data_IF_248555650050
#
_entry.id   IF_248555650050
#
_cell.length_a   1.000
_cell.length_b   1.000
_cell.length_c   1.000
_cell.angle_alpha   90.00
_cell.angle_beta   90.00
_cell.angle_gamma   90.00
#
_symmetry.space_group_name_H-M   'P 1'
#
loop_
_entity.id
_entity.type
_entity.pdbx_description
1 polymer ?
#
# COMPACT_ATOMS: atom_id res chain seq x y z
N UNK A 1 -27.04 -3.83 11.04
CA UNK A 1 -28.19 -3.09 10.63
C UNK A 1 -26.66 -2.46 9.31
N UNK A 2 -28.10 -1.67 8.05
CA UNK A 2 -27.15 -1.48 6.99
C UNK A 2 -26.27 -0.27 7.31
N UNK A 3 -26.77 0.61 7.94
CA UNK A 3 -26.26 1.89 8.69
C UNK A 3 -24.99 1.49 9.19
N UNK A 4 -24.93 0.45 10.45
CA UNK A 4 -23.58 -0.05 11.17
C UNK A 4 -22.39 -0.32 10.42
N UNK A 5 -23.08 -1.21 9.10
CA UNK A 5 -21.81 -1.78 8.18
C UNK A 5 -21.75 -0.89 7.23
N UNK A 6 -22.40 0.27 7.39
CA UNK A 6 -21.64 1.55 6.44
C UNK A 6 -20.67 2.10 7.20
N UNK A 7 -21.10 2.47 8.63
CA UNK A 7 -20.51 3.11 9.50
C UNK A 7 -18.97 2.40 9.55
N UNK A 8 -18.66 1.06 9.37
CA UNK A 8 -17.31 0.57 9.31
C UNK A 8 -16.67 0.42 8.34
N UNK A 9 -17.49 0.73 7.06
CA UNK A 9 -16.58 1.02 5.90
C UNK A 9 -16.18 2.31 5.89
N UNK A 10 -16.91 3.45 6.12
CA UNK A 10 -16.62 4.68 6.30
C UNK A 10 -15.68 5.12 7.41
N UNK A 11 -15.40 4.13 8.11
CA UNK A 11 -14.47 4.62 9.47
C UNK A 11 -13.14 3.89 9.09
N UNK A 12 -13.03 2.65 8.29
CA UNK A 12 -11.69 1.86 8.06
C UNK A 12 -11.65 3.69 6.48
N UNK A 13 -12.09 3.96 5.95
CA UNK A 13 -11.60 4.86 4.72
C UNK A 13 -11.35 5.79 5.23
N UNK A 14 -11.58 6.49 6.31
CA UNK A 14 -11.28 7.70 7.29
C UNK A 14 -9.89 7.50 7.40
N UNK A 15 -10.21 6.30 8.30
CA UNK A 15 -8.76 6.15 8.87
C UNK A 15 -7.58 6.14 7.60
N UNK A 16 -7.79 5.49 6.46
CA UNK A 16 -7.04 5.35 5.40
C UNK A 16 -6.35 6.49 4.69
N UNK A 17 -7.52 7.46 4.53
CA UNK A 17 -7.45 8.81 4.03
C UNK A 17 -6.36 10.03 5.22
N UNK A 18 -6.33 9.66 6.60
CA UNK A 18 -5.77 10.43 7.54
C UNK A 18 -4.13 9.76 7.28
N UNK A 19 -4.06 8.16 6.84
CA UNK A 19 -3.01 7.35 6.67
C UNK A 19 -2.28 7.70 5.60
N UNK A 20 -3.04 7.68 4.51
CA UNK A 20 -2.61 7.60 2.90
C UNK A 20 -3.21 8.98 1.93
N UNK A 21 -3.54 10.46 2.79
CA UNK A 21 -4.04 11.20 2.10
C UNK A 21 -3.95 11.34 0.51
N UNK A 22 -2.71 11.36 0.14
CA UNK A 22 -2.65 10.96 -1.13
C UNK A 22 -1.53 9.49 -1.32
N UNK A 23 -2.53 8.78 -2.21
CA UNK A 23 -2.11 7.40 -2.38
C UNK A 23 -0.45 7.53 -3.22
N UNK A 24 0.02 8.40 -3.76
CA UNK A 24 0.76 8.56 -4.92
C UNK A 24 2.22 9.21 -3.94
N UNK A 25 1.76 10.70 -3.30
CA UNK A 25 2.74 10.55 -2.38
C UNK A 25 3.12 9.70 -1.38
N UNK A 26 2.18 9.03 -1.00
CA UNK A 26 2.25 8.53 0.42
C UNK A 26 3.17 7.56 -0.35
N UNK A 27 3.09 6.87 -1.67
CA UNK A 27 4.30 5.66 -1.95
C UNK A 27 5.63 6.49 -1.91
N UNK A 28 5.55 7.32 -2.76
CA UNK A 28 6.90 8.32 -3.27
C UNK A 28 7.71 8.70 -1.70
N UNK A 29 7.00 8.78 -1.10
CA UNK A 29 7.49 8.73 0.40
C UNK A 29 7.76 7.51 1.14
N UNK A 30 7.48 6.58 1.06
CA UNK A 30 7.73 5.28 1.23
C UNK A 30 9.19 4.41 1.06
N UNK A 31 8.44 5.04 -0.60
CA UNK A 31 10.04 4.87 -1.12
C UNK A 31 11.34 5.62 -0.82
N UNK A 32 10.93 6.85 -0.48
CA UNK A 32 12.11 8.00 -0.05
C UNK A 32 12.74 7.14 1.48
N UNK A 33 11.82 6.96 2.53
CA UNK A 33 12.25 6.29 3.61
C UNK A 33 13.42 5.06 3.25
N UNK A 34 12.69 4.30 2.00
CA UNK A 34 13.34 2.91 2.16
C UNK A 34 14.81 3.39 2.21
N UNK A 35 15.10 3.90 0.54
CA UNK A 35 16.29 4.55 0.60
C UNK A 35 17.10 5.46 1.31
N UNK A 36 16.76 6.79 1.94
CA UNK A 36 17.42 7.02 3.16
C UNK A 36 17.99 6.21 4.39
N UNK A 37 17.36 4.86 4.59
CA UNK A 37 17.72 3.98 5.22
C UNK A 37 18.36 2.85 4.74
N UNK A 38 19.35 3.27 3.18
CA UNK A 38 20.39 2.42 3.02
C UNK A 38 21.62 3.03 3.23
N UNK A 39 22.66 1.66 3.65
CA UNK A 39 24.11 2.81 4.42
C UNK A 39 24.84 3.21 3.32
N UNK A 40 25.17 4.49 3.82
CA UNK A 40 25.85 5.62 2.76
C UNK A 40 27.64 5.33 2.46
N UNK A 41 27.77 3.80 2.91
CA UNK A 41 29.77 3.93 3.21
C UNK A 41 30.08 2.68 2.29
N UNK A 42 31.34 2.64 1.03
CA UNK A 42 31.45 2.19 0.50
C UNK A 42 33.12 1.57 0.54
N UNK A 43 33.15 1.21 2.13
CA UNK A 43 34.93 0.59 2.35
C UNK A 43 34.69 -0.74 2.75
N UNK A 44 33.47 -1.14 2.57
CA UNK A 44 33.67 -2.66 2.98
C UNK A 44 33.44 -3.80 1.39
N UNK A 45 35.27 -4.31 0.86
CA UNK A 45 34.46 -5.57 -0.01
C UNK A 45 34.16 -6.73 0.63
N UNK A 46 33.66 -6.67 1.83
CA UNK A 46 33.44 -7.69 2.45
C UNK A 46 31.83 -7.58 3.11
N UNK A 47 31.22 -6.26 3.02
CA UNK A 47 30.12 -6.89 2.75
C UNK A 47 28.98 -6.70 1.59
N UNK A 48 29.31 -6.85 0.63
CA UNK A 48 28.27 -7.43 -0.67
C UNK A 48 26.89 -7.31 -0.15
N UNK A 49 26.62 -7.92 0.44
CA UNK A 49 25.12 -8.69 1.18
C UNK A 49 24.24 -7.43 2.04
N UNK A 50 24.85 -6.40 2.20
CA UNK A 50 24.08 -5.64 2.91
C UNK A 50 24.14 -4.25 2.76
N UNK A 51 23.80 -3.76 1.41
CA UNK A 51 23.37 -2.52 0.37
C UNK A 51 21.72 -2.24 0.46
N UNK A 52 21.20 -3.30 1.36
CA UNK A 52 19.39 -3.15 1.24
C UNK A 52 18.91 -2.23 2.50
N UNK A 53 17.81 -1.04 1.71
CA UNK A 53 17.50 -0.42 2.81
C UNK A 53 16.72 -1.17 4.04
N UNK A 54 16.05 -0.68 5.04
CA UNK A 54 15.03 -1.88 6.03
C UNK A 54 13.62 -1.36 5.37
N UNK A 55 13.89 -2.78 5.24
CA UNK A 55 12.25 -3.56 4.32
C UNK A 55 11.16 -3.05 5.58
N UNK A 56 11.07 -3.03 6.42
CA UNK A 56 10.31 -2.73 7.64
C UNK A 56 9.70 -1.71 7.58
N UNK A 57 9.98 -0.67 6.83
CA UNK A 57 9.42 0.59 6.24
C UNK A 57 7.83 0.40 5.83
N UNK A 58 8.34 -0.64 4.42
CA UNK A 58 7.26 -1.03 3.66
C UNK A 58 6.33 -1.97 4.51
N UNK A 59 6.89 -3.29 5.10
CA UNK A 59 6.23 -4.05 5.43
C UNK A 59 5.17 -3.29 6.36
N UNK A 60 5.71 -2.70 7.41
CA UNK A 60 4.56 -1.90 8.53
C UNK A 60 3.91 -0.77 7.77
N UNK A 61 4.29 -0.13 6.81
CA UNK A 61 3.09 0.39 5.54
C UNK A 61 2.04 -0.51 5.24
N UNK A 62 2.63 -1.22 4.72
CA UNK A 62 1.76 -2.69 4.04
C UNK A 62 0.75 -3.21 4.90
N UNK A 63 1.04 -3.55 6.23
CA UNK A 63 0.30 -4.11 7.36
C UNK A 63 -0.97 -3.58 7.66
N UNK A 64 -0.43 -2.25 7.91
CA UNK A 64 -1.33 -0.95 8.57
C UNK A 64 -2.70 -0.74 7.42
N UNK A 65 -2.11 -0.54 5.69
CA UNK A 65 -2.89 -0.63 4.60
C UNK A 65 -4.34 -2.00 4.47
N UNK A 66 -3.44 -3.22 4.73
CA UNK A 66 -4.18 -4.32 4.78
C UNK A 66 -5.20 -4.51 6.10
N UNK A 67 -4.76 -3.72 7.26
CA UNK A 67 -5.76 -3.61 8.54
C UNK A 67 -7.02 -3.19 7.73
N UNK A 68 -6.74 -2.00 7.15
CA UNK A 68 -8.07 -1.06 6.94
C UNK A 68 -9.07 -1.62 5.48
N UNK A 69 -8.00 -2.38 4.42
CA UNK A 69 -8.59 -2.93 3.75
C UNK A 69 -9.79 -4.53 4.78
N UNK A 70 -8.84 -5.14 5.69
CA UNK A 70 -9.84 -6.26 5.98
C UNK A 70 -10.48 -5.62 7.13
N UNK A 71 -11.04 -4.12 7.74
CA UNK A 71 -12.29 -3.83 8.22
C UNK A 71 -13.50 -3.39 7.28
N UNK A 72 -12.96 -2.99 6.02
CA UNK A 72 -13.55 -2.26 4.98
C UNK A 72 -14.40 -3.37 4.10
N UNK A 73 -13.37 -4.49 3.84
CA UNK A 73 -14.24 -5.84 3.16
C UNK A 73 -15.29 -6.28 4.18
N UNK A 74 -15.12 -6.29 5.38
CA UNK A 74 -15.92 -6.91 6.28
C UNK A 74 -17.20 -6.39 6.40
N UNK A 75 -17.21 -4.76 6.46
CA UNK A 75 -18.45 -3.81 6.22
C UNK A 75 -18.71 -4.47 4.82
N UNK A 76 -18.35 -4.36 3.83
CA UNK A 76 -19.15 -4.74 2.68
C UNK A 76 -19.88 -5.87 2.29
N UNK A 77 -19.18 -6.71 3.05
CA UNK A 77 -19.53 -8.35 2.79
C UNK A 77 -20.53 -8.19 3.55
N UNK A 78 -20.87 -7.83 4.68
CA UNK A 78 -22.52 -7.74 5.60
C UNK A 78 -23.19 -7.06 4.91
N UNK A 79 -23.11 -5.99 4.37
CA UNK A 79 -23.88 -5.47 3.16
C UNK A 79 -24.35 -6.38 2.11
N UNK A 80 -23.47 -6.63 1.40
CA UNK A 80 -23.87 -7.77 0.18
C UNK A 80 -24.91 -9.16 0.86
N UNK A 81 -24.23 -9.45 2.24
CA UNK A 81 -25.54 -10.25 2.48
C UNK A 81 -26.74 -10.37 3.17
N UNK A 82 -27.06 -8.85 3.57
CA UNK A 82 -28.17 -8.23 3.76
C UNK A 82 -28.84 -7.63 3.01
N UNK A 83 -28.04 -6.74 1.56
CA UNK A 83 -29.17 -6.35 0.68
C UNK A 83 -28.76 -6.67 -0.73
N UNK A 84 -27.98 -7.75 -1.08
CA UNK A 84 -27.34 -7.94 -2.61
C UNK A 84 -26.50 -6.73 -3.03
N UNK A 85 -26.41 -7.21 -4.40
CA UNK A 85 -25.71 -5.76 -5.04
C UNK A 85 -26.85 -4.42 -5.45
N UNK A 86 -26.24 -3.82 -4.31
CA UNK A 86 -27.52 -2.17 -4.24
C UNK A 86 -26.15 -1.30 -4.53
N UNK A 87 -26.80 0.20 -4.82
CA UNK A 87 -25.87 1.14 -4.67
C UNK A 87 -24.65 1.56 -3.64
N UNK A 88 -25.50 0.94 -2.09
CA UNK A 88 -24.56 1.29 -0.88
C UNK A 88 -23.02 0.22 -1.10
N UNK A 89 -23.70 -1.16 -1.46
CA UNK A 89 -22.55 -2.10 -1.37
C UNK A 89 -21.74 -1.46 -2.81
N UNK A 90 -22.04 -1.12 -4.24
CA UNK A 90 -21.50 -0.34 -4.85
C UNK A 90 -20.35 0.57 -4.51
N UNK A 91 -20.54 1.37 -3.30
CA UNK A 91 -19.91 2.45 -2.77
C UNK A 91 -18.72 2.13 -2.25
N UNK A 92 -19.42 1.17 -1.48
CA UNK A 92 -18.43 0.12 -0.21
C UNK A 92 -17.00 -0.69 -1.37
N UNK A 93 -17.47 -1.12 -2.61
CA UNK A 93 -16.68 -1.88 -3.32
C UNK A 93 -15.49 -0.96 -3.63
N UNK A 94 -15.94 0.14 -4.12
CA UNK A 94 -14.98 1.24 -4.43
C UNK A 94 -14.02 1.66 -3.63
N UNK A 95 -14.27 1.82 -2.62
CA UNK A 95 -13.64 2.07 -0.84
C UNK A 95 -12.53 0.80 -0.96
N UNK A 96 -13.30 -0.16 -1.11
CA UNK A 96 -12.06 -2.06 -1.04
C UNK A 96 -11.53 -1.97 -2.16
N UNK A 97 -11.63 -1.40 -3.87
CA UNK A 97 -10.70 -1.77 -4.55
C UNK A 97 -9.63 -0.48 -4.81
N UNK A 98 -9.76 0.71 -4.21
CA UNK A 98 -9.29 1.49 -4.18
C UNK A 98 -7.75 1.60 -3.02
N UNK A 99 -8.41 0.75 -1.79
CA UNK A 99 -7.21 0.21 -0.88
C UNK A 99 -6.65 -0.98 -1.32
N UNK A 100 -7.34 -1.18 -1.96
CA UNK A 100 -6.35 -2.92 -3.00
C UNK A 100 -5.23 -2.05 -3.65
N UNK A 101 -5.77 -1.35 -4.82
CA UNK A 101 -5.08 -0.80 -5.32
C UNK A 101 -3.34 0.16 -4.99
N UNK A 102 -3.67 0.34 -3.61
CA UNK A 102 -2.80 1.17 -2.69
C UNK A 102 -1.61 -0.03 -2.30
N UNK A 103 -2.53 -1.41 -1.91
CA UNK A 103 -1.60 -2.53 -1.60
C UNK A 103 -0.56 -2.96 -2.84
N UNK A 104 -1.38 -2.99 -3.73
CA UNK A 104 -0.27 -3.41 -5.22
C UNK A 104 0.88 -2.41 -5.40
N UNK A 105 0.63 -1.43 -5.01
CA UNK A 105 1.68 -0.36 -5.40
C UNK A 105 2.78 -0.34 -4.23
N UNK A 106 2.21 -0.91 -3.02
CA UNK A 106 3.03 -1.26 -2.03
C UNK A 106 3.86 -2.05 -2.26
N UNK A 107 3.36 -3.54 -2.52
CA UNK A 107 3.40 -4.79 -2.91
C UNK A 107 4.95 -4.73 -4.19
N UNK A 108 4.38 -4.29 -5.17
CA UNK A 108 5.11 -3.49 -6.02
C UNK A 108 6.33 -2.98 -5.67
N UNK A 109 6.78 -2.42 -4.73
CA UNK A 109 7.94 -1.88 -4.19
C UNK A 109 8.91 -2.75 -3.45
N UNK A 110 7.51 -3.31 -2.77
CA UNK A 110 8.27 -4.49 -1.73
C UNK A 110 9.35 -5.98 -2.63
N UNK A 111 8.53 -6.30 -3.52
CA UNK A 111 8.78 -6.90 -4.69
C UNK A 111 9.89 -7.18 -4.69
N UNK A 112 10.23 -5.58 -5.28
CA UNK A 112 11.63 -5.12 -6.14
C UNK A 112 12.84 -4.82 -5.29
N UNK A 113 12.47 -4.65 -3.74
CA UNK A 113 13.48 -4.25 -3.06
C UNK A 113 13.90 -5.93 -2.60
N UNK A 114 12.98 -6.59 -2.40
CA UNK A 114 13.64 -8.20 -2.14
C UNK A 114 14.16 -8.82 -3.35
N UNK A 115 14.42 -8.46 -4.56
CA UNK A 115 14.50 -8.69 -5.33
C UNK A 115 16.08 -7.92 -5.83
N UNK A 116 16.87 -6.31 -5.27
CA UNK A 116 17.35 -6.44 -4.85
C UNK A 116 17.60 -4.47 -5.25
N UNK A 117 18.57 -3.57 -4.77
CA UNK A 117 18.37 -2.26 -4.84
C UNK A 117 18.60 -2.11 -6.03
N UNK A 118 19.25 -2.63 -7.53
CA UNK A 118 19.52 -2.20 -8.77
C UNK A 118 18.42 -2.76 -9.67
N UNK A 119 17.35 -3.67 -8.85
CA UNK A 119 16.43 -4.17 -10.09
C UNK A 119 15.29 -3.21 -9.29
N UNK A 120 15.24 -2.59 -7.95
CA UNK A 120 14.31 -1.32 -7.82
C UNK A 120 14.83 -0.31 -8.54
N UNK A 121 15.92 0.25 -8.58
CA UNK A 121 16.39 1.55 -8.93
C UNK A 121 16.20 1.48 -10.81
N UNK A 122 16.60 0.65 -11.29
CA UNK A 122 16.40 -0.33 -12.55
C UNK A 122 14.79 0.34 -12.69
N UNK A 123 13.57 -0.31 -12.37
CA UNK A 123 12.56 -0.04 -12.89
C UNK A 123 11.90 1.29 -12.56
N UNK A 124 12.30 1.93 -10.84
CA UNK A 124 12.21 3.22 -11.06
C UNK A 124 12.75 4.16 -12.11
N UNK A 125 13.91 4.36 -12.26
CA UNK A 125 14.42 4.75 -13.60
C UNK A 125 13.65 4.77 -15.15
N UNK A 126 12.66 3.54 -15.29
CA UNK A 126 12.34 2.97 -16.83
C UNK A 126 10.89 3.64 -16.17
N UNK A 127 10.26 4.36 -15.11
CA UNK A 127 8.62 4.41 -15.00
C UNK A 127 8.02 3.16 -15.06
N UNK A 128 8.47 1.86 -14.09
CA UNK A 128 7.84 0.74 -14.67
C UNK A 128 6.97 0.51 -13.07
N UNK A 129 7.27 0.99 -12.30
CA UNK A 129 6.84 0.43 -10.67
C UNK A 129 4.87 1.18 -11.04
N UNK A 130 3.76 0.07 -9.99
CA UNK A 130 3.01 0.24 -10.25
C UNK A 130 2.31 1.28 -9.88
N UNK A 131 2.59 2.39 -8.85
CA UNK A 131 2.15 3.86 -8.66
C UNK A 131 2.96 4.64 -9.67
N UNK A 132 3.82 4.55 -10.93
CA UNK A 132 4.08 5.87 -11.76
C UNK A 132 3.38 5.21 -12.86
N UNK A 133 2.46 3.96 -13.18
CA UNK A 133 1.62 3.76 -14.47
C UNK A 133 0.19 4.51 -13.65
N UNK A 134 -0.31 4.84 -13.08
CA UNK A 134 -1.66 5.24 -12.29
C UNK A 134 -1.20 6.47 -12.62
N UNK A 135 -2.12 7.45 -13.91
CA UNK A 135 -2.28 8.80 -14.15
C UNK A 135 -3.58 9.08 -13.61
#
# INVERSE_FOLDING_TARGET
>A
TLSSCLGVVKEAKDELVEYALAPRCFIENLLGGYIDSMPINPDYEFWAKSLMGDLSIIETALAKIEKFYGKAQKGQLSIYKMCGVCPEWQATEQVCQGVRELIVMIEDILCLALQGPSTLAEALFLGELAYQKYK
#
